data_IF_310111317719
#
_entry.id   IF_310111317719
#
_cell.length_a   1.000
_cell.length_b   1.000
_cell.length_c   1.000
_cell.angle_alpha   90.00
_cell.angle_beta   90.00
_cell.angle_gamma   90.00
#
_symmetry.space_group_name_H-M   'P 1'
#
loop_
_entity.id
_entity.type
_entity.pdbx_description
1 polymer ?
#
# COMPACT_ATOMS: atom_id res chain seq x y z
N UNK A 1 -1.90 -1.39 -10.09
CA UNK A 1 -0.75 -1.23 -9.40
C UNK A 1 0.00 -2.52 -9.40
N UNK A 2 -0.46 -2.83 -8.27
CA UNK A 2 0.29 -4.20 -7.74
C UNK A 2 0.51 -5.59 -8.47
N UNK A 3 -0.68 -5.31 -9.07
CA UNK A 3 -0.68 -7.08 -9.93
C UNK A 3 0.61 -6.94 -10.86
N UNK A 4 0.48 -5.79 -11.52
CA UNK A 4 1.33 -5.62 -12.57
C UNK A 4 2.43 -5.32 -12.78
N UNK A 5 3.14 -4.61 -11.45
CA UNK A 5 4.48 -3.14 -11.12
C UNK A 5 5.12 -4.04 -10.49
N UNK A 6 4.58 -4.31 -9.39
CA UNK A 6 5.34 -4.70 -8.00
C UNK A 6 6.41 -6.32 -8.25
N UNK A 7 6.33 -6.88 -9.51
CA UNK A 7 7.16 -7.82 -9.74
C UNK A 7 8.85 -7.21 -10.46
N UNK A 8 8.72 -6.04 -10.63
CA UNK A 8 9.89 -5.13 -11.06
C UNK A 8 10.53 -4.60 -9.99
N UNK A 9 10.39 -4.62 -8.92
CA UNK A 9 10.83 -3.98 -7.55
C UNK A 9 11.68 -5.14 -6.74
N UNK A 10 13.13 -5.05 -6.93
CA UNK A 10 14.34 -5.63 -6.42
C UNK A 10 13.88 -6.46 -5.10
N UNK A 11 13.01 -6.20 -4.15
CA UNK A 11 12.78 -6.66 -2.49
C UNK A 11 11.22 -7.15 -3.13
N UNK A 12 10.91 -8.06 -3.30
CA UNK A 12 9.59 -9.23 -3.47
C UNK A 12 9.13 -8.67 -2.11
N UNK A 13 8.75 -8.32 -1.02
CA UNK A 13 8.08 -7.86 -0.30
C UNK A 13 7.35 -6.22 -0.42
N UNK A 14 8.62 -5.48 -0.64
CA UNK A 14 8.46 -3.97 -0.96
C UNK A 14 7.70 -3.75 -1.98
N UNK A 15 7.90 -4.26 -2.92
CA UNK A 15 7.04 -4.04 -4.57
C UNK A 15 5.45 -3.93 -4.05
N UNK A 16 5.06 -5.46 -3.67
CA UNK A 16 3.62 -5.16 -3.74
C UNK A 16 2.74 -4.31 -2.77
N UNK A 17 3.89 -3.86 -1.64
CA UNK A 17 3.24 -2.96 -0.50
C UNK A 17 3.20 -1.44 -1.32
N UNK A 18 4.76 -0.91 -1.93
CA UNK A 18 4.48 0.71 -2.36
C UNK A 18 3.31 0.43 -3.69
N UNK A 19 3.57 -0.67 -4.67
CA UNK A 19 2.69 -0.54 -5.81
C UNK A 19 1.37 -0.32 -5.58
N UNK A 20 0.87 -0.97 -4.46
CA UNK A 20 -0.54 -1.09 -3.85
C UNK A 20 -0.95 0.61 -3.09
N UNK A 21 0.02 0.72 -2.33
CA UNK A 21 -0.20 2.08 -1.90
C UNK A 21 -0.17 3.08 -2.88
N UNK A 22 1.14 3.59 -3.67
CA UNK A 22 0.68 4.41 -4.72
C UNK A 22 -0.38 4.44 -5.57
N UNK A 23 -0.50 3.14 -6.10
CA UNK A 23 -2.06 2.78 -6.74
C UNK A 23 -3.42 3.07 -6.10
N UNK A 24 -3.27 3.20 -4.58
CA UNK A 24 -4.58 3.43 -4.13
C UNK A 24 -4.42 5.19 -3.79
N UNK A 25 -3.58 5.88 -4.00
CA UNK A 25 -3.14 7.19 -3.35
C UNK A 25 -3.48 8.17 -4.82
N UNK A 26 -3.25 7.01 -5.79
CA UNK A 26 -3.22 7.44 -7.42
C UNK A 26 -2.11 8.72 -6.94
N UNK A 27 -0.97 7.92 -7.24
CA UNK A 27 0.48 8.64 -7.06
C UNK A 27 1.39 7.80 -7.86
N UNK A 28 2.53 8.49 -8.28
CA UNK A 28 3.44 7.49 -8.93
C UNK A 28 4.67 7.84 -8.14
N UNK A 29 5.00 7.06 -7.45
CA UNK A 29 6.37 6.76 -6.96
C UNK A 29 7.46 6.02 -8.14
N UNK A 30 9.13 6.04 -7.40
CA UNK A 30 9.99 5.43 -8.28
C UNK A 30 11.11 6.38 -8.68
N UNK A 31 11.21 6.60 -9.93
CA UNK A 31 13.09 7.40 -10.23
C UNK A 31 14.23 7.02 -9.31
N UNK A 32 15.04 8.09 -9.60
CA UNK A 32 16.25 8.28 -9.03
C UNK A 32 16.26 8.09 -7.69
N UNK A 33 17.09 7.40 -6.78
CA UNK A 33 17.16 7.12 -5.54
C UNK A 33 18.78 7.10 -4.95
N UNK A 34 19.27 7.91 -4.41
CA UNK A 34 20.69 7.96 -3.29
C UNK A 34 21.08 6.74 -2.86
N UNK A 35 21.43 6.30 -3.14
CA UNK A 35 22.11 4.91 -1.86
C UNK A 35 23.63 4.83 -2.08
N UNK A 36 24.43 4.91 -0.97
CA UNK A 36 25.71 4.66 -0.48
C UNK A 36 26.43 6.23 -1.68
N UNK A 37 26.03 6.98 -2.19
CA UNK A 37 26.64 8.20 -2.88
C UNK A 37 26.47 7.18 -4.76
N UNK A 38 25.92 6.37 -4.63
CA UNK A 38 25.51 5.95 -6.07
C UNK A 38 24.11 6.39 -6.14
N UNK A 39 23.58 6.53 -7.60
CA UNK A 39 22.12 6.79 -7.99
C UNK A 39 21.76 5.54 -8.41
N UNK A 40 20.45 4.54 -7.79
CA UNK A 40 20.11 3.75 -8.46
C UNK A 40 18.59 4.06 -8.96
N UNK A 41 18.32 3.34 -10.04
CA UNK A 41 16.90 4.17 -10.62
C UNK A 41 15.90 2.66 -9.98
N UNK A 42 15.00 3.59 -9.72
CA UNK A 42 13.74 2.73 -8.88
C UNK A 42 12.38 2.53 -10.52
N UNK A 43 12.02 1.22 -10.36
CA UNK A 43 11.25 1.87 -11.51
C UNK A 43 9.85 2.27 -11.12
N UNK A 44 9.19 2.49 -12.07
CA UNK A 44 7.71 3.70 -11.42
C UNK A 44 6.57 2.71 -10.97
N UNK A 45 6.18 3.19 -9.87
CA UNK A 45 5.02 2.49 -9.05
C UNK A 45 3.71 3.29 -9.00
N UNK A 46 2.96 2.82 -9.13
CA UNK A 46 2.13 3.32 -9.14
C UNK A 46 1.59 4.26 -10.16
N UNK A 47 0.21 5.16 -10.53
CA UNK A 47 -0.33 5.82 -11.61
C UNK A 47 -0.64 7.32 -11.33
N UNK A 48 -0.78 8.18 -12.18
CA UNK A 48 -1.17 9.73 -11.37
C UNK A 48 -0.13 10.94 -11.91
N UNK A 49 -0.57 11.31 -10.58
CA UNK A 49 0.43 12.39 -10.53
C UNK A 49 1.83 12.45 -9.62
N UNK A 50 2.92 12.81 -9.80
CA UNK A 50 3.93 12.45 -8.88
C UNK A 50 3.97 13.39 -7.44
N UNK A 51 4.52 12.23 -6.40
CA UNK A 51 3.93 11.76 -4.96
C UNK A 51 4.40 13.47 -4.58
N UNK A 52 4.01 13.96 -3.52
CA UNK A 52 4.83 14.83 -2.72
C UNK A 52 4.06 14.57 -1.44
N UNK A 53 4.75 15.53 -0.19
CA UNK A 53 4.49 16.16 0.73
C UNK A 53 3.25 16.06 1.29
N UNK A 54 2.29 16.72 0.47
CA UNK A 54 0.62 16.29 0.82
C UNK A 54 0.01 14.81 1.30
N UNK A 55 0.89 14.00 0.18
CA UNK A 55 0.65 12.53 0.02
C UNK A 55 0.30 12.07 1.42
N UNK A 56 1.53 12.47 2.00
CA UNK A 56 1.67 11.60 2.89
C UNK A 56 0.28 11.81 4.26
N UNK A 57 0.27 13.13 4.49
CA UNK A 57 -1.38 12.96 5.17
C UNK A 57 -2.39 12.02 4.48
N UNK A 58 -2.46 12.03 3.03
CA UNK A 58 -3.44 10.74 2.57
C UNK A 58 -3.25 9.22 2.95
N UNK A 59 -1.77 9.06 2.88
CA UNK A 59 -1.54 8.03 2.83
C UNK A 59 -1.43 7.61 4.31
N UNK A 60 -1.43 7.93 5.49
CA UNK A 60 -1.72 8.11 7.16
C UNK A 60 -2.99 7.84 7.25
N UNK A 61 -4.01 8.54 6.26
CA UNK A 61 -5.48 8.11 6.49
C UNK A 61 -6.00 7.28 6.14
N UNK A 62 -5.25 6.71 4.84
CA UNK A 62 -5.25 5.35 4.46
C UNK A 62 -5.17 4.20 5.09
N UNK A 63 -4.33 4.19 5.49
CA UNK A 63 -3.75 3.36 7.23
C UNK A 63 -4.62 3.51 7.96
N UNK A 64 -5.40 4.44 8.03
CA UNK A 64 -6.19 4.26 9.30
C UNK A 64 -7.45 3.58 9.04
N UNK A 65 -7.71 4.45 8.18
CA UNK A 65 -9.33 3.43 7.52
C UNK A 65 -8.94 2.12 7.12
N UNK A 66 -8.07 1.70 6.35
CA UNK A 66 -8.26 0.08 6.25
C UNK A 66 -7.53 -0.81 7.89
N UNK A 67 -6.80 -0.12 8.73
CA UNK A 67 -6.65 -0.38 9.74
C UNK A 67 -8.36 -0.93 10.79
N UNK A 68 -8.86 0.49 10.28
CA UNK A 68 -10.08 0.32 11.20
C UNK A 68 -11.39 -0.73 10.39
N UNK A 69 -11.29 -0.79 8.92
CA UNK A 69 -12.09 -1.92 8.00
C UNK A 69 -11.61 -3.32 8.52
N UNK A 70 -10.23 -3.45 8.95
CA UNK A 70 -10.02 -5.12 9.61
C UNK A 70 -10.69 -5.56 10.64
N UNK A 71 -10.26 -4.38 11.45
CA UNK A 71 -11.11 -4.55 12.60
C UNK A 71 -12.33 -4.87 12.90
N UNK A 72 -13.07 -4.29 12.06
CA UNK A 72 -14.53 -4.53 11.87
C UNK A 72 -14.66 -5.87 11.33
N UNK A 73 -14.27 -6.27 10.26
CA UNK A 73 -14.36 -7.51 9.68
C UNK A 73 -13.83 -8.41 10.67
N UNK A 74 -12.63 -8.69 11.37
CA UNK A 74 -12.42 -9.51 12.69
C UNK A 74 -13.51 -9.67 13.47
N UNK A 75 -14.18 -8.31 13.96
CA UNK A 75 -15.66 -8.28 15.35
C UNK A 75 -16.13 -9.22 14.25
N UNK A 76 -17.09 -8.79 13.07
CA UNK A 76 -17.97 -9.16 12.52
C UNK A 76 -17.95 -10.45 12.36
N UNK A 77 -16.56 -10.75 12.04
CA UNK A 77 -16.36 -12.82 12.13
C UNK A 77 -16.32 -13.19 13.28
N UNK A 78 -16.29 -12.40 14.28
CA UNK A 78 -16.04 -13.55 15.55
C UNK A 78 -17.43 -13.45 15.95
N UNK A 79 -18.59 -11.91 16.01
CA UNK A 79 -20.02 -12.29 16.02
C UNK A 79 -20.53 -13.03 15.62
N UNK A 80 -20.66 -13.39 14.12
CA UNK A 80 -20.73 -14.68 13.00
C UNK A 80 -20.40 -16.02 13.58
N UNK A 81 -19.38 -16.25 13.94
CA UNK A 81 -19.30 -17.40 14.41
C UNK A 81 -19.63 -17.89 15.85
N UNK A 82 -19.61 -16.71 16.74
CA UNK A 82 -20.33 -16.76 17.57
C UNK A 82 -21.98 -17.40 17.49
N UNK A 83 -22.46 -16.39 17.05
CA UNK A 83 -24.08 -16.72 16.61
C UNK A 83 -24.42 -17.93 16.07
N UNK A 84 -23.18 -18.50 14.62
CA UNK A 84 -23.63 -19.78 14.78
C UNK A 84 -23.43 -21.22 15.65
N UNK A 85 -22.45 -20.66 16.42
CA UNK A 85 -22.34 -21.87 17.32
C UNK A 85 -23.32 -21.63 18.74
N UNK A 86 -23.42 -20.80 18.58
CA UNK A 86 -25.02 -20.86 19.68
C UNK A 86 -26.81 -21.25 19.16
N UNK A 87 -26.44 -22.12 17.64
CA UNK A 87 -27.55 -22.73 16.91
C UNK A 87 -27.14 -24.31 17.11
#
# INVERSE_FOLDING_TARGET
CWRTQARHWDSPNAGPVMAAGAGSLNVQLGGPAVYHGEIEERPALGTGAQATAVHVVAALSLVTRTLALWLALLVASGALILATHHV
#
